data_IF_116719376658
#
_entry.id   IF_116719376658
#
_cell.length_a   1.000
_cell.length_b   1.000
_cell.length_c   1.000
_cell.angle_alpha   90.00
_cell.angle_beta   90.00
_cell.angle_gamma   90.00
#
_symmetry.space_group_name_H-M   'P 1'
#
loop_
_entity.id
_entity.type
_entity.pdbx_description
1 polymer ?
#
# COMPACT_ATOMS: atom_id res chain seq x y z
N UNK A 1 -10.28 -0.91 8.04
CA UNK A 1 -11.29 -2.13 7.27
C UNK A 1 -9.86 -3.54 7.04
N UNK A 2 -8.75 -2.74 6.34
CA UNK A 2 -8.59 -4.07 6.23
C UNK A 2 -7.55 -5.30 7.72
N UNK A 3 -6.77 -4.36 8.56
CA UNK A 3 -6.02 -4.97 9.21
C UNK A 3 -7.00 -5.84 10.17
N UNK A 4 -8.54 -4.64 10.42
CA UNK A 4 -9.64 -4.95 11.71
C UNK A 4 -10.26 -6.56 10.71
N UNK A 5 -10.73 -6.21 10.13
CA UNK A 5 -11.63 -7.28 9.02
C UNK A 5 -10.75 -8.64 8.12
N UNK A 6 -9.94 -8.16 7.85
CA UNK A 6 -9.01 -9.18 6.97
C UNK A 6 -7.86 -9.22 7.37
N UNK A 7 -7.77 -9.49 8.23
CA UNK A 7 -6.29 -9.65 9.39
C UNK A 7 -4.82 -9.66 7.84
N UNK A 8 -5.05 -8.44 6.94
CA UNK A 8 -4.00 -8.28 6.32
C UNK A 8 -3.14 -6.78 6.19
N UNK A 9 -2.45 -6.59 5.90
CA UNK A 9 -1.54 -5.47 5.75
C UNK A 9 -0.82 -5.04 4.23
N UNK A 10 -1.44 -3.96 3.82
CA UNK A 10 -0.43 -3.61 2.35
C UNK A 10 1.16 -3.26 2.26
N UNK A 11 1.96 -4.35 2.32
CA UNK A 11 3.16 -4.13 1.39
C UNK A 11 3.97 -2.88 0.66
N UNK A 12 3.11 -1.56 1.11
CA UNK A 12 3.00 -0.02 0.35
C UNK A 12 4.97 -0.27 -0.75
N UNK A 13 6.14 -0.77 0.21
CA UNK A 13 7.32 -0.84 -0.09
C UNK A 13 7.70 -1.79 -1.36
N UNK A 14 6.47 -2.27 -2.05
CA UNK A 14 6.41 -3.13 -2.82
C UNK A 14 5.57 -2.73 -4.08
N UNK A 15 5.01 -1.37 -4.16
CA UNK A 15 3.93 -1.37 -5.17
C UNK A 15 4.70 0.37 -5.21
N UNK A 16 4.83 -0.02 -6.92
CA UNK A 16 5.50 1.35 -7.77
C UNK A 16 4.85 2.67 -7.43
N UNK A 17 5.46 4.01 -7.36
CA UNK A 17 5.23 5.25 -6.72
C UNK A 17 4.15 5.24 -8.19
N UNK A 18 4.81 5.36 -9.55
CA UNK A 18 4.15 5.79 -11.07
C UNK A 18 2.51 5.28 -11.04
N UNK A 19 2.64 3.73 -10.64
CA UNK A 19 1.79 2.78 -10.99
C UNK A 19 0.89 3.39 -9.30
N UNK A 20 1.00 3.92 -8.42
CA UNK A 20 0.39 4.39 -7.39
C UNK A 20 -0.63 5.52 -7.42
N UNK A 21 0.39 6.23 -8.17
CA UNK A 21 -0.01 8.01 -8.60
C UNK A 21 -0.92 7.79 -9.69
N UNK A 22 -0.86 7.00 -10.90
CA UNK A 22 -1.70 6.81 -11.85
C UNK A 22 -3.13 6.14 -11.49
N UNK A 23 -2.83 5.54 -10.97
CA UNK A 23 -4.50 5.01 -10.09
C UNK A 23 -5.25 6.05 -9.35
N UNK A 24 -4.47 7.27 -8.70
CA UNK A 24 -5.12 7.86 -7.82
C UNK A 24 -5.71 9.19 -8.52
N UNK A 25 -4.67 9.15 -9.58
CA UNK A 25 -5.44 10.50 -10.24
C UNK A 25 -6.22 10.26 -11.33
N UNK A 26 -6.49 9.20 -11.29
CA UNK A 26 -7.65 8.61 -12.38
C UNK A 26 -9.13 8.10 -11.31
N UNK A 27 -8.65 8.19 -9.95
CA UNK A 27 -9.74 7.83 -9.07
C UNK A 27 -10.17 6.46 -9.21
N UNK A 28 -9.49 5.74 -9.80
CA UNK A 28 -9.48 4.43 -10.35
C UNK A 28 -9.78 3.39 -9.32
N UNK A 29 -10.64 3.19 -8.76
CA UNK A 29 -10.92 2.42 -7.64
C UNK A 29 -10.10 0.26 -8.05
N UNK A 30 -10.93 0.23 -9.09
CA UNK A 30 -10.48 -1.12 -9.69
C UNK A 30 -8.57 -1.06 -9.96
N UNK A 31 -8.07 -0.44 -10.19
CA UNK A 31 -6.59 -0.05 -10.52
C UNK A 31 -5.87 -0.08 -9.18
N UNK A 32 -6.37 0.67 -8.04
CA UNK A 32 -5.66 0.79 -6.90
C UNK A 32 -6.41 -0.53 -6.17
N UNK A 33 -7.30 -1.21 -5.79
CA UNK A 33 -7.67 -2.22 -5.29
C UNK A 33 -6.61 -3.41 -6.11
N UNK A 34 -6.31 -3.42 -7.56
CA UNK A 34 -5.88 -4.60 -7.71
C UNK A 34 -4.50 -4.56 -7.53
N UNK A 35 -3.52 -3.47 -7.46
CA UNK A 35 -2.38 -2.74 -6.92
C UNK A 35 -1.92 -3.47 -5.83
N UNK A 36 -2.94 -3.13 -4.70
CA UNK A 36 -2.75 -3.11 -3.30
C UNK A 36 -2.96 -4.89 -3.07
N UNK A 37 -4.02 -5.72 -3.62
CA UNK A 37 -4.19 -6.96 -3.49
C UNK A 37 -3.58 -7.92 -4.02
N UNK A 38 -2.27 -7.48 -4.84
CA UNK A 38 -1.07 -8.01 -4.94
C UNK A 38 0.38 -8.15 -3.88
N UNK A 39 0.30 -7.07 -3.13
CA UNK A 39 0.87 -6.91 -2.00
C UNK A 39 0.36 -6.90 -1.03
N UNK A 40 -0.55 -8.06 -0.41
CA UNK A 40 -0.71 -7.58 0.53
C UNK A 40 0.07 -8.91 1.55
N UNK A 41 0.44 -8.47 2.79
CA UNK A 41 0.97 -9.53 3.84
C UNK A 41 -0.09 -9.52 5.31
N UNK A 42 -0.39 -11.09 5.26
CA UNK A 42 -0.45 -11.93 6.49
C UNK A 42 -0.23 -11.38 8.06
N UNK A 43 1.15 -10.92 8.07
CA UNK A 43 2.02 -10.36 9.18
C UNK A 43 1.89 -9.06 9.61
N UNK A 44 0.78 -8.57 10.16
CA UNK A 44 -0.22 -7.64 10.47
C UNK A 44 0.68 -6.90 11.38
N UNK A 45 1.56 -7.25 12.58
CA UNK A 45 2.41 -7.13 13.70
C UNK A 45 4.12 -6.87 13.11
N UNK A 46 4.44 -7.07 11.71
CA UNK A 46 5.77 -6.69 11.82
C UNK A 46 5.94 -5.13 11.72
N UNK A 47 6.72 -4.89 12.82
CA UNK A 47 7.38 -3.67 12.83
C UNK A 47 7.86 -3.06 11.58
N UNK A 48 8.41 -3.58 10.73
CA UNK A 48 9.58 -3.45 10.07
C UNK A 48 8.70 -3.04 8.48
N UNK A 49 7.43 -3.88 8.31
CA UNK A 49 6.45 -3.46 7.43
C UNK A 49 5.73 -2.00 7.33
N UNK A 50 5.61 -1.72 8.88
CA UNK A 50 5.35 -0.38 9.46
C UNK A 50 5.90 0.85 8.97
N UNK A 51 6.85 0.24 9.86
CA UNK A 51 7.92 1.46 9.63
C UNK A 51 8.14 1.95 7.57
N UNK A 52 8.95 1.23 6.59
CA UNK A 52 8.63 1.17 5.50
C UNK A 52 7.70 1.36 5.14
N UNK A 53 6.32 1.23 5.30
CA UNK A 53 4.75 1.81 4.98
C UNK A 53 5.24 3.23 5.11
N UNK A 54 5.39 3.58 5.84
CA UNK A 54 5.38 5.14 6.74
C UNK A 54 6.38 5.77 5.08
N UNK A 55 7.67 5.20 5.37
CA UNK A 55 8.67 5.50 4.73
C UNK A 55 8.40 6.06 3.28
N UNK A 56 7.34 4.96 2.59
CA UNK A 56 7.40 4.75 1.14
C UNK A 56 5.79 5.87 1.12
N UNK A 57 5.29 5.94 2.14
CA UNK A 57 3.95 6.94 1.81
C UNK A 57 4.55 7.72 1.83
N UNK A 58 5.90 8.90 2.94
CA UNK A 58 6.34 10.18 2.65
C UNK A 58 6.98 10.49 1.28
N UNK A 59 7.72 9.06 0.71
CA UNK A 59 8.24 9.07 -0.88
C UNK A 59 7.14 8.89 -1.88
N UNK A 60 5.99 8.81 -2.28
CA UNK A 60 4.95 9.48 -2.66
C UNK A 60 5.06 10.37 -2.93
N UNK A 61 4.40 11.12 -1.37
CA UNK A 61 4.40 12.50 -1.40
C UNK A 61 5.76 13.68 -1.80
N UNK A 62 6.54 13.11 -1.98
CA UNK A 62 7.93 13.33 -2.63
C UNK A 62 9.18 14.17 -1.34
N UNK A 63 8.40 13.75 -0.27
CA UNK A 63 9.55 13.63 1.20
C UNK A 63 10.67 13.20 1.15
#
# INVERSE_FOLDING_TARGET
>A
MLKKELKKIALWDRIDKAAYLSAMERSNDLEIKTLLKKHLSSNINDPLTFIKGITQSYYYEGL
#
